data_IF_885054205919
#
_entry.id   IF_885054205919
#
_cell.length_a   1.000
_cell.length_b   1.000
_cell.length_c   1.000
_cell.angle_alpha   90.00
_cell.angle_beta   90.00
_cell.angle_gamma   90.00
#
_symmetry.space_group_name_H-M   'P 1'
#
loop_
_entity.id
_entity.type
_entity.pdbx_description
1 polymer ?
#
# COMPACT_ATOMS: atom_id res chain seq x y z
N UNK A 1 15.87 28.33 -79.61
CA UNK A 1 14.97 27.79 -78.38
C UNK A 1 14.58 26.42 -78.14
N UNK A 2 15.09 25.27 -78.61
CA UNK A 2 14.66 23.59 -78.01
C UNK A 2 15.88 23.47 -76.93
N UNK A 3 17.03 23.97 -76.75
CA UNK A 3 17.85 23.52 -75.58
C UNK A 3 17.19 24.25 -74.45
N UNK A 4 16.37 24.81 -74.27
CA UNK A 4 15.86 25.09 -72.66
C UNK A 4 14.94 24.38 -72.10
N UNK A 5 14.12 23.00 -73.65
CA UNK A 5 13.02 22.35 -73.61
C UNK A 5 13.68 21.05 -72.58
N UNK A 6 14.85 20.54 -73.08
CA UNK A 6 15.35 19.36 -72.63
C UNK A 6 15.85 19.37 -71.64
N UNK A 7 16.36 20.21 -70.72
CA UNK A 7 17.08 20.30 -69.54
C UNK A 7 15.97 20.28 -68.85
N UNK A 8 14.79 21.22 -68.90
CA UNK A 8 13.67 21.15 -67.73
C UNK A 8 12.98 19.68 -67.61
N UNK A 9 13.42 19.28 -68.99
CA UNK A 9 12.18 17.55 -68.56
C UNK A 9 13.58 16.87 -68.16
N UNK A 10 14.79 17.30 -68.15
CA UNK A 10 16.25 16.00 -67.28
C UNK A 10 15.45 16.01 -65.73
N UNK A 11 15.61 17.70 -65.28
CA UNK A 11 15.32 17.97 -63.93
C UNK A 11 13.98 17.60 -63.13
N UNK A 12 12.98 17.23 -64.01
CA UNK A 12 11.93 16.81 -63.72
C UNK A 12 11.89 15.49 -63.50
N UNK A 13 12.58 14.64 -64.17
CA UNK A 13 12.56 13.45 -63.91
C UNK A 13 13.62 12.72 -63.49
N UNK A 14 14.53 13.76 -62.77
CA UNK A 14 15.65 13.73 -61.38
C UNK A 14 14.94 13.81 -60.60
N UNK A 15 14.06 14.64 -60.20
CA UNK A 15 12.92 14.83 -58.88
C UNK A 15 11.92 13.43 -58.77
N UNK A 16 11.66 13.15 -59.98
CA UNK A 16 10.13 11.89 -59.84
C UNK A 16 11.07 10.56 -59.47
N UNK A 17 12.26 10.12 -59.65
CA UNK A 17 13.26 9.09 -59.55
C UNK A 17 13.90 9.20 -58.17
N UNK A 18 14.16 10.45 -57.50
CA UNK A 18 14.50 10.77 -56.06
C UNK A 18 13.39 10.23 -55.12
N UNK A 19 11.59 10.50 -55.60
CA UNK A 19 11.00 10.61 -54.49
C UNK A 19 10.56 8.68 -54.02
N UNK A 20 10.60 7.63 -55.10
CA UNK A 20 10.17 6.69 -54.40
C UNK A 20 11.78 6.08 -53.18
N UNK A 21 12.61 6.58 -53.64
CA UNK A 21 13.97 6.31 -52.53
C UNK A 21 13.34 6.69 -51.62
N UNK A 22 13.75 8.04 -51.78
CA UNK A 22 13.37 8.75 -50.34
C UNK A 22 11.82 8.33 -49.17
N UNK A 23 11.13 7.69 -50.06
CA UNK A 23 10.00 6.79 -49.59
C UNK A 23 10.63 6.19 -49.26
N UNK A 24 11.13 5.21 -49.87
CA UNK A 24 11.64 3.81 -49.07
C UNK A 24 12.61 4.07 -48.11
N UNK A 25 13.56 4.95 -48.20
CA UNK A 25 14.43 5.22 -46.87
C UNK A 25 14.00 6.33 -45.53
N UNK A 26 12.34 6.56 -45.70
CA UNK A 26 11.26 6.99 -44.57
C UNK A 26 11.29 5.90 -43.76
N UNK A 27 10.55 4.77 -44.78
CA UNK A 27 9.73 3.56 -43.93
C UNK A 27 11.08 2.80 -43.48
N UNK A 28 11.89 2.68 -43.94
CA UNK A 28 13.23 2.12 -43.32
C UNK A 28 13.90 2.63 -41.67
N UNK A 29 13.80 4.04 -42.07
CA UNK A 29 13.76 4.84 -40.38
C UNK A 29 12.44 4.80 -40.06
N UNK A 30 11.23 4.48 -40.31
CA UNK A 30 10.60 4.10 -38.85
C UNK A 30 10.07 2.50 -38.59
N UNK A 31 10.62 1.97 -39.69
CA UNK A 31 11.06 0.57 -39.08
C UNK A 31 12.34 0.37 -38.40
N UNK A 32 13.23 0.97 -38.47
CA UNK A 32 14.37 0.83 -37.98
C UNK A 32 14.06 1.48 -36.04
N UNK A 33 13.10 2.88 -36.19
CA UNK A 33 12.93 2.89 -34.76
C UNK A 33 12.20 2.36 -34.20
N UNK A 34 11.16 1.92 -34.71
CA UNK A 34 10.39 0.07 -34.33
C UNK A 34 10.77 -0.43 -34.03
N UNK A 35 11.81 -1.43 -34.81
CA UNK A 35 13.11 -2.21 -34.35
C UNK A 35 13.87 -2.22 -32.96
N UNK A 36 14.41 -0.16 -32.77
CA UNK A 36 15.25 -0.22 -31.21
C UNK A 36 13.98 0.03 -30.14
N UNK A 37 12.63 0.20 -30.14
CA UNK A 37 11.62 0.44 -29.39
C UNK A 37 11.32 -1.16 -28.59
N UNK A 38 11.19 -2.02 -29.48
CA UNK A 38 11.13 -3.50 -29.28
C UNK A 38 12.33 -4.54 -28.96
N UNK A 39 13.39 -3.62 -28.32
CA UNK A 39 15.04 -4.25 -28.17
C UNK A 39 15.35 -3.84 -26.58
N UNK A 40 14.46 -3.17 -25.88
CA UNK A 40 14.73 -3.11 -24.44
C UNK A 40 14.60 -4.39 -24.04
N UNK A 41 15.23 -5.06 -23.87
CA UNK A 41 15.63 -6.59 -22.35
C UNK A 41 14.47 -6.37 -21.65
N UNK A 42 13.02 -7.01 -21.84
CA UNK A 42 12.63 -7.33 -20.55
C UNK A 42 13.60 -8.54 -19.51
N UNK A 43 14.08 -7.83 -18.92
CA UNK A 43 14.96 -8.40 -18.05
C UNK A 43 16.40 -8.18 -17.37
N UNK A 44 17.38 -6.89 -18.12
CA UNK A 44 18.31 -6.21 -17.87
C UNK A 44 18.09 -5.60 -16.47
N UNK A 45 19.12 -5.90 -15.55
CA UNK A 45 19.40 -5.09 -14.24
C UNK A 45 19.18 -3.95 -14.63
N UNK A 46 17.85 -3.36 -13.69
CA UNK A 46 17.74 -1.62 -14.74
C UNK A 46 18.61 -0.79 -13.41
N UNK A 47 19.83 -0.28 -13.70
CA UNK A 47 20.37 0.74 -12.77
C UNK A 47 19.89 1.99 -13.01
N UNK A 48 18.56 2.46 -12.07
CA UNK A 48 17.87 3.59 -12.24
C UNK A 48 18.91 4.58 -11.36
N UNK A 49 18.92 6.06 -11.88
CA UNK A 49 20.11 7.00 -11.35
C UNK A 49 18.77 7.56 -10.86
N UNK A 50 18.69 8.15 -9.46
CA UNK A 50 18.13 9.01 -8.90
C UNK A 50 18.63 10.04 -8.97
N UNK A 51 18.24 11.75 -8.92
CA UNK A 51 18.80 12.51 -8.30
C UNK A 51 17.95 13.08 -7.11
N UNK A 52 18.99 12.71 -6.18
CA UNK A 52 18.43 13.37 -4.99
C UNK A 52 17.88 15.19 -4.76
N UNK A 53 17.76 16.16 -3.90
CA UNK A 53 16.98 16.90 -3.24
C UNK A 53 18.46 18.04 -3.54
N UNK A 54 19.51 17.15 -3.57
CA UNK A 54 20.79 17.85 -3.25
C UNK A 54 21.57 18.27 -4.24
N UNK A 55 20.78 17.47 -5.29
CA UNK A 55 21.42 17.64 -6.96
C UNK A 55 22.29 16.44 -7.34
N UNK A 56 22.67 15.73 -6.20
CA UNK A 56 23.65 14.30 -6.22
C UNK A 56 22.74 13.53 -6.54
N UNK A 57 23.28 12.84 -8.18
CA UNK A 57 22.91 11.45 -9.05
C UNK A 57 23.66 10.43 -8.16
N UNK A 58 22.55 9.37 -7.53
CA UNK A 58 22.89 7.93 -7.40
C UNK A 58 22.29 6.85 -8.27
N UNK A 59 23.20 5.74 -8.23
CA UNK A 59 22.89 4.38 -8.38
C UNK A 59 22.09 3.99 -8.04
N UNK A 60 20.48 4.06 -8.38
CA UNK A 60 19.52 3.22 -7.93
C UNK A 60 19.29 1.81 -7.88
N UNK A 61 19.82 0.81 -6.98
CA UNK A 61 19.68 -0.79 -7.37
C UNK A 61 17.82 -0.62 -7.54
N UNK A 62 17.72 -1.48 -8.71
CA UNK A 62 16.37 -2.51 -9.44
C UNK A 62 15.95 -2.97 -8.38
N UNK A 63 15.32 -2.79 -6.70
CA UNK A 63 14.27 -3.49 -6.01
C UNK A 63 13.38 -3.81 -6.72
N UNK A 64 12.76 -5.25 -6.37
CA UNK A 64 11.17 -5.90 -7.13
C UNK A 64 10.43 -4.84 -6.40
N UNK A 65 9.34 -4.71 -7.38
CA UNK A 65 8.35 -3.77 -7.14
C UNK A 65 7.27 -4.26 -5.72
N UNK A 66 7.62 -5.58 -5.56
CA UNK A 66 7.20 -6.03 -4.54
C UNK A 66 7.71 -5.77 -3.23
N UNK A 67 9.08 -5.54 -2.90
CA UNK A 67 9.88 -5.19 -2.14
C UNK A 67 10.08 -4.07 -1.05
N UNK A 68 9.73 -4.44 0.38
CA UNK A 68 9.94 -3.08 1.69
C UNK A 68 10.46 -3.53 2.48
N UNK A 69 11.25 -2.66 2.99
CA UNK A 69 12.31 -2.35 4.25
C UNK A 69 11.95 -3.44 5.07
N UNK A 70 12.51 -3.80 5.79
CA UNK A 70 11.84 -4.94 7.28
C UNK A 70 11.38 -3.46 8.29
N UNK A 71 12.57 -2.54 8.18
CA UNK A 71 11.62 -1.23 9.13
C UNK A 71 10.10 -0.45 8.54
N UNK A 72 10.45 -0.72 7.45
CA UNK A 72 8.83 -0.49 7.29
C UNK A 72 7.30 -1.36 7.55
N UNK A 73 8.25 -2.59 7.22
CA UNK A 73 7.00 -3.57 7.68
C UNK A 73 7.00 -3.90 9.31
N UNK A 74 7.92 -3.57 9.68
CA UNK A 74 8.00 -3.05 11.26
C UNK A 74 6.81 -2.53 11.55
N UNK A 75 7.07 -1.11 11.24
CA UNK A 75 6.23 0.64 11.50
C UNK A 75 4.64 -0.11 11.37
N UNK A 76 4.22 -0.69 9.90
CA UNK A 76 3.00 -1.33 9.39
C UNK A 76 2.57 -1.78 10.55
N UNK A 77 3.00 -3.13 10.58
CA UNK A 77 2.81 -4.06 11.91
C UNK A 77 2.31 -3.52 13.05
N UNK A 78 3.29 -2.23 13.69
CA UNK A 78 2.69 -2.10 15.07
C UNK A 78 2.13 -1.00 14.98
N UNK A 79 2.08 0.05 14.24
CA UNK A 79 0.75 0.71 13.43
C UNK A 79 -0.88 -0.39 13.49
N UNK A 80 -0.64 -0.88 12.86
CA UNK A 80 -1.93 -1.86 12.48
C UNK A 80 -2.45 -2.35 13.91
N UNK A 81 -1.78 -2.85 14.97
CA UNK A 81 -1.68 -3.21 16.58
C UNK A 81 -2.52 -1.96 17.13
N UNK A 82 -1.29 -0.73 17.13
CA UNK A 82 -2.00 0.21 17.61
C UNK A 82 -3.04 0.97 17.66
N UNK A 83 -3.32 1.31 16.11
CA UNK A 83 -4.24 2.02 15.80
C UNK A 83 -5.55 0.93 15.89
N UNK A 84 -5.38 -0.14 15.67
CA UNK A 84 -6.34 -1.15 15.87
C UNK A 84 -7.07 -1.07 17.52
N UNK A 85 -6.43 -1.02 18.82
CA UNK A 85 -6.60 -0.96 19.77
C UNK A 85 -6.85 0.76 20.69
N UNK A 86 -6.30 1.33 19.46
CA UNK A 86 -6.63 2.84 20.54
C UNK A 86 -8.34 3.14 20.03
N UNK A 87 -8.62 3.34 20.77
CA UNK A 87 -9.87 4.07 20.71
C UNK A 87 -10.41 5.29 21.20
N UNK A 88 -11.21 6.20 20.57
CA UNK A 88 -11.85 7.63 21.18
C UNK A 88 -13.28 7.49 20.49
N UNK A 89 -13.83 7.47 21.82
CA UNK A 89 -15.21 8.11 22.25
C UNK A 89 -15.58 9.05 21.55
N UNK A 90 -15.02 9.97 21.22
CA UNK A 90 -15.52 11.13 20.54
C UNK A 90 -15.55 10.77 19.19
N UNK A 91 -15.47 9.55 18.80
CA UNK A 91 -15.00 9.23 17.76
C UNK A 91 -16.50 8.51 16.87
N UNK A 92 -17.26 8.56 15.85
CA UNK A 92 -18.54 7.49 15.36
C UNK A 92 -18.18 5.88 15.81
N UNK A 93 -18.97 5.39 16.06
CA UNK A 93 -18.62 3.86 15.95
C UNK A 93 -18.81 3.83 14.44
N UNK A 94 -18.11 2.70 13.77
CA UNK A 94 -18.73 2.05 12.06
C UNK A 94 -19.43 0.90 12.60
N UNK A 95 -20.91 0.78 11.90
CA UNK A 95 -21.79 -0.38 12.28
C UNK A 95 -21.65 -1.25 10.91
N UNK A 96 -21.14 -2.47 11.62
CA UNK A 96 -21.41 -3.37 10.42
C UNK A 96 -22.37 -4.81 10.78
N UNK A 97 -23.28 -5.10 10.21
CA UNK A 97 -24.06 -6.25 10.27
C UNK A 97 -24.89 -6.70 11.77
N UNK A 98 -25.33 -5.01 11.82
CA UNK A 98 -25.84 -5.08 13.31
C UNK A 98 -24.85 -4.83 14.40
N UNK A 99 -23.26 -4.79 14.37
CA UNK A 99 -22.63 -4.75 15.52
C UNK A 99 -21.72 -3.79 15.19
N UNK A 100 -21.77 -3.05 16.23
CA UNK A 100 -20.98 -1.77 16.44
C UNK A 100 -19.61 -1.82 16.70
N UNK A 101 -18.45 -1.15 16.16
CA UNK A 101 -16.73 -1.50 16.35
C UNK A 101 -16.92 0.11 16.23
N UNK A 102 -15.34 0.30 16.75
CA UNK A 102 -14.81 1.60 17.19
C UNK A 102 -14.15 1.71 15.91
N UNK A 103 -13.95 2.87 15.28
CA UNK A 103 -14.14 3.53 14.12
C UNK A 103 -12.36 3.20 13.73
N UNK A 104 -11.80 3.35 14.59
CA UNK A 104 -9.98 2.89 14.81
C UNK A 104 -9.93 1.12 14.54
N UNK A 105 -10.36 0.20 14.62
CA UNK A 105 -10.37 -0.77 15.02
C UNK A 105 -11.41 -0.84 13.48
N UNK A 106 -12.47 -0.59 13.14
CA UNK A 106 -12.84 -1.01 11.22
C UNK A 106 -12.00 -0.54 10.66
N UNK A 107 -11.30 0.74 10.90
CA UNK A 107 -10.45 0.98 9.92
C UNK A 107 -9.56 -0.04 9.99
N UNK A 108 -8.32 -0.02 10.61
CA UNK A 108 -7.60 -1.62 10.56
C UNK A 108 -7.92 -2.37 10.09
N UNK A 109 -9.17 -2.86 9.86
CA UNK A 109 -9.71 -4.08 9.43
C UNK A 109 -9.60 -3.48 7.61
N UNK A 110 -9.41 -2.48 7.27
CA UNK A 110 -9.94 -2.18 6.01
C UNK A 110 -8.41 -2.43 5.58
N UNK A 111 -7.47 -2.20 6.71
CA UNK A 111 -6.29 -2.61 5.88
C UNK A 111 -5.72 -4.19 5.97
N UNK A 112 -6.54 -5.07 5.76
CA UNK A 112 -6.94 -6.60 5.57
C UNK A 112 -7.41 -6.76 4.48
N UNK A 113 -6.73 -8.06 4.23
CA UNK A 113 -7.58 -9.00 2.81
C UNK A 113 -8.61 -10.10 3.42
N UNK A 114 -9.58 -10.03 2.50
CA UNK A 114 -10.73 -11.58 3.10
C UNK A 114 -10.11 -12.55 2.94
N UNK A 115 -9.38 -13.25 3.83
CA UNK A 115 -10.57 -13.66 5.04
C UNK A 115 -10.29 -12.87 6.56
N UNK A 116 -8.90 -12.29 6.19
CA UNK A 116 -8.38 -11.72 7.73
C UNK A 116 -8.94 -10.63 8.21
N UNK A 117 -10.00 -9.83 7.33
CA UNK A 117 -10.46 -9.03 7.87
C UNK A 117 -11.92 -9.47 8.34
N UNK A 118 -12.42 -10.15 8.27
CA UNK A 118 -13.38 -11.24 9.09
C UNK A 118 -13.08 -11.82 9.63
N UNK A 119 -11.85 -12.25 10.08
CA UNK A 119 -11.18 -13.13 11.06
C UNK A 119 -11.37 -11.79 12.46
N UNK A 120 -10.77 -10.87 12.17
CA UNK A 120 -10.59 -9.15 13.11
C UNK A 120 -11.51 -9.34 13.63
N UNK A 121 -12.66 -8.53 12.91
CA UNK A 121 -13.92 -8.35 13.29
C UNK A 121 -14.94 -9.05 14.42
N UNK A 122 -14.25 -10.28 14.06
CA UNK A 122 -14.94 -11.61 14.65
C UNK A 122 -14.23 -11.39 16.14
N UNK A 123 -12.70 -11.82 16.12
CA UNK A 123 -11.76 -11.35 17.27
C UNK A 123 -12.22 -10.63 18.67
N UNK A 124 -13.05 -9.43 17.92
CA UNK A 124 -13.28 -8.07 18.51
C UNK A 124 -14.69 -8.36 19.51
N UNK A 125 -15.21 -9.14 17.76
CA UNK A 125 -16.79 -9.61 18.71
C UNK A 125 -16.84 -10.30 19.48
N UNK A 126 -16.26 -11.44 19.88
CA UNK A 126 -16.01 -12.77 20.56
C UNK A 126 -15.65 -12.14 21.98
N UNK A 127 -14.69 -11.08 22.23
CA UNK A 127 -14.20 -10.56 23.17
C UNK A 127 -14.79 -9.50 23.64
N UNK A 128 -15.18 -8.54 23.42
CA UNK A 128 -15.48 -7.44 23.51
C UNK A 128 -17.26 -7.26 23.42
N UNK A 129 -17.31 -8.05 22.13
CA UNK A 129 -19.02 -7.57 22.48
C UNK A 129 -19.73 -8.43 22.87
N UNK A 130 -19.58 -9.67 23.19
CA UNK A 130 -20.18 -10.59 24.32
C UNK A 130 -20.46 -10.09 25.59
N UNK A 131 -21.50 -9.48 25.26
CA UNK A 131 -22.67 -8.55 26.78
C UNK A 131 -22.90 -7.95 26.80
N UNK A 132 -22.25 -6.61 25.70
CA UNK A 132 -23.35 -5.46 25.27
C UNK A 132 -24.30 -4.97 24.15
N UNK A 133 -25.18 -5.01 24.92
CA UNK A 133 -26.54 -4.24 23.74
C UNK A 133 -25.84 -3.16 23.11
N UNK A 134 -26.75 -2.73 22.26
CA UNK A 134 -26.03 -0.86 21.83
C UNK A 134 -25.53 -0.15 22.67
N UNK A 135 -27.21 -0.10 23.58
CA UNK A 135 -27.25 1.15 24.55
C UNK A 135 -26.17 1.09 25.36
N UNK A 136 -25.38 -0.14 25.92
CA UNK A 136 -24.61 -0.31 26.85
C UNK A 136 -23.09 -0.15 26.62
N UNK A 137 -22.91 -0.03 24.92
CA UNK A 137 -21.53 0.22 24.59
C UNK A 137 -21.45 1.35 24.32
N UNK A 138 -22.06 2.43 24.29
CA UNK A 138 -21.80 3.78 24.41
C UNK A 138 -21.78 4.58 25.90
N UNK A 139 -22.54 3.96 26.59
CA UNK A 139 -22.32 4.64 28.04
C UNK A 139 -21.42 4.35 29.36
N UNK A 140 -20.67 2.72 28.96
CA UNK A 140 -19.70 2.95 29.96
C UNK A 140 -18.13 3.32 28.91
N UNK A 141 -17.85 3.44 27.78
CA UNK A 141 -16.77 3.61 27.16
C UNK A 141 -17.02 5.55 26.66
N UNK A 142 -18.18 6.46 27.45
CA UNK A 142 -18.02 7.51 26.95
C UNK A 142 -17.42 8.05 28.30
N UNK A 143 -16.40 7.45 29.08
CA UNK A 143 -15.51 8.35 30.06
C UNK A 143 -14.49 7.49 29.98
N UNK A 144 -14.09 6.61 29.10
CA UNK A 144 -12.80 5.53 28.94
C UNK A 144 -11.98 6.44 27.85
N UNK A 145 -10.52 6.32 27.68
CA UNK A 145 -9.72 6.47 27.16
C UNK A 145 -8.69 5.18 26.92
N UNK A 146 -8.66 4.85 25.67
CA UNK A 146 -7.95 3.90 25.34
C UNK A 146 -6.49 3.78 24.79
N UNK A 147 -5.15 3.65 25.67
CA UNK A 147 -3.78 3.86 24.77
C UNK A 147 -3.35 2.46 24.70
N UNK A 148 -2.35 2.08 23.79
CA UNK A 148 -1.77 1.19 23.07
C UNK A 148 0.30 1.86 23.12
N UNK A 149 0.47 1.25 23.88
CA UNK A 149 2.22 1.00 23.74
C UNK A 149 2.62 -0.38 23.20
N UNK A 150 3.51 -0.10 22.28
CA UNK A 150 4.46 -1.44 21.95
C UNK A 150 5.30 -1.84 23.10
N UNK A 151 5.23 -2.67 23.62
CA UNK A 151 6.40 -3.31 24.30
C UNK A 151 7.81 -3.58 24.20
N UNK A 152 8.03 -4.19 22.51
CA UNK A 152 8.72 -3.72 22.09
C UNK A 152 9.01 -3.63 20.71
N UNK A 153 9.82 -3.39 20.17
CA UNK A 153 9.61 -3.15 18.48
C UNK A 153 9.50 -4.71 17.69
N UNK A 154 8.63 -4.68 16.93
CA UNK A 154 8.15 -5.71 15.64
C UNK A 154 9.33 -6.35 15.49
N UNK A 155 9.04 -8.07 15.40
CA UNK A 155 10.05 -8.29 14.85
C UNK A 155 9.86 -8.98 13.62
N UNK A 156 10.40 -8.97 12.42
CA UNK A 156 10.08 -9.13 11.24
C UNK A 156 10.99 -10.37 10.66
N UNK A 157 10.16 -11.06 10.09
CA UNK A 157 10.84 -12.56 9.26
C UNK A 157 10.46 -12.25 8.07
N UNK A 158 11.13 -12.03 7.18
CA UNK A 158 10.71 -12.65 5.41
C UNK A 158 10.97 -14.06 5.57
N UNK A 159 9.66 -14.19 4.66
CA UNK A 159 9.04 -15.45 4.20
C UNK A 159 9.32 -15.96 3.02
N UNK A 160 8.97 -15.28 1.69
CA UNK A 160 9.27 -15.14 0.29
C UNK A 160 9.15 -13.72 -0.24
N UNK A 161 9.28 -13.32 -1.49
CA UNK A 161 9.78 -12.04 -1.69
C UNK A 161 7.99 -11.26 -2.12
N UNK A 162 8.48 -10.51 -1.27
CA UNK A 162 6.85 -9.40 -0.55
C UNK A 162 5.82 -9.92 0.02
N UNK A 163 6.28 -10.90 0.98
CA UNK A 163 5.68 -11.80 2.03
C UNK A 163 6.52 -11.98 2.94
N UNK A 164 6.15 -11.50 4.46
CA UNK A 164 6.71 -11.06 5.91
C UNK A 164 5.77 -11.56 6.87
N UNK A 165 6.40 -12.16 7.58
CA UNK A 165 5.73 -12.53 8.94
C UNK A 165 6.43 -11.36 10.28
N UNK A 166 5.40 -11.09 10.95
CA UNK A 166 5.51 -9.71 11.75
C UNK A 166 5.39 -9.85 13.32
N UNK A 167 6.03 -10.57 14.26
CA UNK A 167 5.48 -10.54 15.17
C UNK A 167 5.56 -9.13 16.46
N UNK A 168 4.22 -8.98 16.75
CA UNK A 168 3.83 -7.32 17.52
C UNK A 168 3.57 -7.79 19.12
N UNK A 169 3.89 -7.03 19.76
CA UNK A 169 3.66 -7.08 21.08
C UNK A 169 3.09 -5.65 21.81
N UNK A 170 2.13 -5.42 22.71
CA UNK A 170 1.75 -3.92 23.09
C UNK A 170 0.99 -4.56 24.02
N UNK A 171 1.01 -3.25 24.79
CA UNK A 171 -0.04 -2.91 26.34
C UNK A 171 -0.95 -2.23 26.10
N UNK A 172 -2.23 -2.18 25.95
CA UNK A 172 -3.44 -1.25 26.42
C UNK A 172 -3.42 -1.34 27.40
N UNK A 173 -3.70 0.24 28.08
CA UNK A 173 -4.54 0.66 29.06
C UNK A 173 -6.14 1.29 28.38
N UNK A 174 -6.46 1.44 29.27
CA UNK A 174 -7.92 2.02 30.16
C UNK A 174 -7.82 2.95 30.74
N UNK A 175 -7.62 4.18 30.75
CA UNK A 175 -7.95 5.38 31.37
C UNK A 175 -9.29 6.13 31.53
N UNK A 176 -9.46 6.36 32.89
CA UNK A 176 -10.22 7.34 33.17
C UNK A 176 -10.48 8.90 33.13
N UNK A 177 -11.53 9.30 33.56
CA UNK A 177 -11.46 11.41 33.19
C UNK A 177 -10.44 11.86 33.84
N UNK A 178 -10.29 11.37 34.70
CA UNK A 178 -8.82 11.73 35.90
C UNK A 178 -7.37 11.29 35.18
N UNK A 179 -7.55 10.13 34.14
CA UNK A 179 -5.97 10.36 33.59
C UNK A 179 -5.76 9.05 34.41
N UNK A 180 -6.52 8.21 35.55
CA UNK A 180 -6.19 7.00 36.36
C UNK A 180 -6.01 5.88 35.62
N UNK A 181 -5.40 4.75 35.19
CA UNK A 181 -5.72 4.12 34.75
C UNK A 181 -6.56 2.65 35.56
N UNK A 182 -7.54 2.53 34.78
CA UNK A 182 -8.39 1.97 35.23
C UNK A 182 -8.31 0.13 35.21
N UNK A 183 -7.86 -0.15 34.27
CA UNK A 183 -7.01 -1.64 33.66
C UNK A 183 -6.35 -1.50 32.34
N UNK A 184 -5.56 -2.39 32.39
CA UNK A 184 -4.36 -2.86 31.35
C UNK A 184 -4.24 -4.39 30.98
N UNK A 185 -4.26 -4.22 29.15
CA UNK A 185 -4.33 -6.09 29.01
C UNK A 185 -3.21 -5.77 27.82
N UNK A 186 -2.43 -7.06 28.01
CA UNK A 186 -1.62 -7.32 26.60
C UNK A 186 -2.27 -8.26 25.81
N UNK A 187 -1.17 -7.15 24.72
CA UNK A 187 -1.68 -7.84 23.18
C UNK A 187 -0.70 -8.54 22.58
N UNK A 188 -0.94 -9.29 21.76
CA UNK A 188 0.09 -9.98 21.15
C UNK A 188 -0.49 -10.85 19.70
N UNK A 189 0.38 -10.17 18.56
CA UNK A 189 -0.57 -10.45 17.08
C UNK A 189 0.85 -11.33 16.32
N UNK A 190 0.90 -12.68 15.79
CA UNK A 190 1.25 -12.44 14.79
C UNK A 190 0.61 -12.05 13.13
N UNK A 191 1.26 -11.02 12.37
CA UNK A 191 0.66 -10.63 11.61
C UNK A 191 1.60 -11.65 9.86
N UNK A 192 0.85 -12.03 9.06
CA UNK A 192 0.90 -12.23 7.83
C UNK A 192 1.00 -10.98 6.60
N UNK A 193 2.11 -10.22 6.26
CA UNK A 193 2.24 -9.10 5.81
C UNK A 193 2.27 -9.78 4.31
N UNK A 194 1.85 -9.15 3.36
CA UNK A 194 1.93 -9.17 1.88
C UNK A 194 2.04 -7.94 1.23
N UNK A 195 3.38 -7.74 -0.05
CA UNK A 195 3.33 -6.46 -0.68
C UNK A 195 2.12 -6.89 -1.68
N UNK A 196 1.11 -5.36 -1.87
CA UNK A 196 0.42 -4.93 -2.05
C UNK A 196 0.11 -3.97 -3.73
N UNK A 197 -0.29 -3.66 -4.90
CA UNK A 197 -0.42 -2.83 -5.69
C UNK A 197 -2.03 -2.02 -5.29
N UNK A 198 -1.92 -0.74 -5.01
CA UNK A 198 -3.09 -0.31 -4.34
C UNK A 198 -4.12 0.24 -5.11
N UNK A 199 -2.84 0.38 -6.43
CA UNK A 199 -4.03 0.95 -7.52
C UNK A 199 -5.25 -0.25 -8.33
N UNK A 200 -4.50 -1.47 -8.12
CA UNK A 200 -5.24 -2.57 -9.12
C UNK A 200 -5.92 -3.77 -8.27
N UNK A 201 -5.89 -3.45 -6.88
CA UNK A 201 -6.40 -4.15 -5.95
C UNK A 201 -7.64 -3.29 -5.46
N UNK A 202 -8.91 -4.02 -6.66
CA UNK A 202 -10.37 -3.47 -5.99
C UNK A 202 -10.80 -3.30 -4.79
N UNK A 203 -10.55 -4.65 -3.77
CA UNK A 203 -10.77 -4.18 -2.34
C UNK A 203 -10.55 -3.13 -1.65
N UNK A 204 -9.78 -2.33 -2.44
CA UNK A 204 -9.29 -0.93 -1.68
C UNK A 204 -9.80 0.05 -2.65
N UNK A 205 -11.05 0.51 -2.63
CA UNK A 205 -11.74 1.59 -2.54
C UNK A 205 -11.69 2.09 -2.14
N UNK A 206 -11.05 3.94 -1.35
CA UNK A 206 -11.32 4.43 -0.61
C UNK A 206 -13.02 4.56 -0.05
N UNK A 207 -13.51 4.42 1.31
CA UNK A 207 -14.18 5.23 2.08
C UNK A 207 -13.70 7.00 1.72
N UNK A 208 -14.07 7.90 1.39
CA UNK A 208 -13.79 9.23 1.37
C UNK A 208 -13.63 9.79 2.53
N UNK A 209 -13.98 9.41 3.94
CA UNK A 209 -13.99 9.88 5.06
C UNK A 209 -12.94 8.94 5.74
N UNK A 210 -12.35 7.44 4.89
CA UNK A 210 -11.16 7.21 5.51
C UNK A 210 -10.11 7.65 5.21
N UNK A 211 -9.97 8.23 4.01
CA UNK A 211 -8.96 8.36 3.28
C UNK A 211 -7.69 9.10 3.68
N UNK A 212 -8.13 10.40 4.75
CA UNK A 212 -6.84 10.74 5.38
C UNK A 212 -5.68 9.96 6.37
N UNK A 213 -6.82 8.88 6.56
CA UNK A 213 -6.25 7.52 7.79
C UNK A 213 -5.25 7.01 7.40
N UNK A 214 -5.57 6.31 5.65
CA UNK A 214 -5.28 5.60 5.14
C UNK A 214 -4.33 5.41 4.31
N UNK A 215 -4.31 6.85 3.96
CA UNK A 215 -2.94 7.49 2.76
C UNK A 215 -1.65 7.09 3.08
N UNK A 216 -1.31 7.10 4.18
CA UNK A 216 0.17 7.01 4.66
C UNK A 216 0.12 5.17 4.77
N UNK A 217 -0.75 4.24 5.16
CA UNK A 217 -0.48 2.78 5.10
C UNK A 217 -0.60 2.38 3.67
N UNK A 218 -0.82 3.21 3.08
CA UNK A 218 -1.09 2.45 1.39
C UNK A 218 0.04 2.73 0.35
N UNK A 219 0.81 4.02 1.05
CA UNK A 219 1.85 4.59 0.39
C UNK A 219 3.31 3.51 0.66
N UNK A 220 2.92 2.77 1.76
CA UNK A 220 3.85 1.47 2.34
C UNK A 220 3.13 0.40 1.70
N UNK A 221 2.05 0.17 0.40
CA UNK A 221 1.73 -0.37 -0.20
C UNK A 221 1.67 -2.41 0.43
N UNK A 222 1.35 -2.16 1.72
CA UNK A 222 1.41 -3.22 2.51
C UNK A 222 0.22 -4.00 2.82
N UNK A 223 -0.59 -5.33 3.21
CA UNK A 223 -1.71 -5.37 3.61
C UNK A 223 -1.56 -6.86 4.38
N UNK A 224 -2.20 -7.14 5.27
CA UNK A 224 -2.74 -8.03 6.39
C UNK A 224 -3.09 -9.27 5.35
N UNK A 225 -2.83 -10.41 5.29
CA UNK A 225 -3.41 -10.90 4.82
C UNK A 225 -3.64 -12.57 6.12
N UNK A 226 -2.75 -12.68 6.78
CA UNK A 226 -3.48 -13.43 7.67
C UNK A 226 -2.85 -12.85 9.39
N UNK A 227 -3.63 -13.06 10.29
CA UNK A 227 -3.03 -13.24 11.50
C UNK A 227 -3.19 -14.18 12.47
N UNK A 228 -2.32 -14.29 13.78
CA UNK A 228 -2.60 -15.15 14.67
C UNK A 228 -2.97 -14.02 16.14
N UNK A 229 -3.83 -14.54 17.13
CA UNK A 229 -3.66 -13.48 18.51
C UNK A 229 -3.02 -14.80 18.83
N UNK A 230 -1.56 -14.04 19.86
CA UNK A 230 -0.67 -14.78 20.46
C UNK A 230 -1.03 -14.84 21.80
N UNK A 231 -1.97 -14.29 22.14
CA UNK A 231 -2.48 -13.91 23.46
C UNK A 231 -1.65 -12.66 24.56
N UNK A 232 -2.24 -12.99 25.17
CA UNK A 232 -1.16 -11.85 26.45
C UNK A 232 -0.20 -12.58 27.26
N UNK A 233 0.85 -13.15 26.65
CA UNK A 233 2.08 -13.60 27.50
C UNK A 233 2.85 -12.80 27.79
#
# INVERSE_FOLDING_TARGET
MLKKSIQSISQTLRRFKALPITLVLMVIMELSVYANVGKTPMGGASYRFVQLQNGQTIEAQAVPGVYRSEEVVARFAGDILTLGYKWDHNKQDAEVKRHLFPASYYLTALLMKEPARTRWLNTFYYKYGKGMNSSQMGVDRRNLDYHVILTRDPIVTPQQPGHWLAEVRAMRFVTNADGRIVTSEKLGFEFTLAAINPKMDAVWQLDPELAPYMEQYWADGLAVVDFVDLGGV
#
